data_IF_966614440622
#
_entry.id   IF_966614440622
#
_cell.length_a   1.000
_cell.length_b   1.000
_cell.length_c   1.000
_cell.angle_alpha   90.00
_cell.angle_beta   90.00
_cell.angle_gamma   90.00
#
_symmetry.space_group_name_H-M   'P 1'
#
loop_
_entity.id
_entity.type
_entity.pdbx_description
1 polymer ?
#
# COMPACT_ATOMS: atom_id res chain seq x y z
N UNK A 1 4.11 -7.42 5.98
CA UNK A 1 3.00 -7.42 5.07
C UNK A 1 3.55 -7.12 4.02
N UNK A 2 3.71 -7.29 2.54
CA UNK A 2 3.74 -6.67 1.34
C UNK A 2 2.84 -7.28 0.06
N UNK A 3 2.18 -6.34 -0.58
CA UNK A 3 1.61 -7.14 -1.51
C UNK A 3 1.15 -6.10 -2.55
N UNK A 4 0.77 -6.27 -3.78
CA UNK A 4 0.20 -4.78 -4.95
C UNK A 4 -1.11 -5.80 -5.86
N UNK A 5 -1.40 -4.58 -5.92
CA UNK A 5 -2.63 -4.91 -6.58
C UNK A 5 -3.35 -3.71 -8.05
N UNK A 6 -4.19 -3.53 -8.42
CA UNK A 6 -4.72 -2.97 -9.51
C UNK A 6 -6.15 -2.21 -8.87
N UNK A 7 -6.35 -1.07 -8.95
CA UNK A 7 -7.47 -0.36 -8.66
C UNK A 7 -8.81 -1.38 -9.66
N UNK A 8 -8.35 -1.52 -10.91
CA UNK A 8 -9.62 -2.18 -11.12
C UNK A 8 -9.75 -3.37 -10.95
N UNK A 9 -8.86 -4.52 -10.29
CA UNK A 9 -9.20 -5.72 -9.72
C UNK A 9 -9.57 -5.87 -8.48
N UNK A 10 -10.73 -4.94 -8.25
CA UNK A 10 -11.63 -4.53 -6.79
C UNK A 10 -11.75 -6.40 -5.78
N UNK A 11 -11.64 -7.40 -6.28
CA UNK A 11 -11.88 -8.45 -5.44
C UNK A 11 -10.55 -8.87 -4.78
N UNK A 12 -9.30 -8.82 -5.81
CA UNK A 12 -8.35 -9.22 -5.25
C UNK A 12 -7.31 -7.96 -4.09
N UNK A 13 -8.66 -6.55 -4.73
CA UNK A 13 -7.69 -5.14 -3.76
C UNK A 13 -8.53 -5.18 -2.41
N UNK A 14 -10.08 -5.90 -2.60
CA UNK A 14 -10.05 -6.30 -1.24
C UNK A 14 -9.87 -7.09 0.00
N UNK A 15 -9.07 -8.11 -0.66
CA UNK A 15 -9.01 -9.04 0.11
C UNK A 15 -7.68 -8.60 0.35
N UNK A 16 -6.72 -8.18 -0.35
CA UNK A 16 -5.47 -7.60 0.11
C UNK A 16 -5.27 -6.52 1.07
N UNK A 17 -6.65 -5.69 1.03
CA UNK A 17 -6.56 -4.49 2.24
C UNK A 17 -6.98 -5.25 3.73
N UNK A 18 -7.95 -6.14 3.51
CA UNK A 18 -8.50 -6.88 4.77
C UNK A 18 -7.49 -7.49 5.35
N UNK A 19 -6.38 -8.26 4.28
CA UNK A 19 -5.56 -8.95 5.37
C UNK A 19 -4.47 -8.00 5.88
N UNK A 20 -3.90 -6.68 4.87
CA UNK A 20 -3.12 -5.70 5.51
C UNK A 20 -3.68 -4.56 6.90
N UNK A 21 -4.91 -4.84 7.12
CA UNK A 21 -5.50 -4.53 8.33
C UNK A 21 -5.28 -5.18 9.41
N UNK A 22 -5.57 -6.54 9.01
CA UNK A 22 -5.39 -7.38 9.91
C UNK A 22 -4.18 -7.90 10.56
N UNK A 23 -3.28 -7.67 9.67
CA UNK A 23 -1.43 -8.05 9.85
C UNK A 23 -1.51 -7.18 11.21
N UNK A 24 -0.59 -8.36 12.51
CA UNK A 24 -0.15 -7.55 13.42
C UNK A 24 1.45 -7.05 12.84
N UNK A 25 1.96 -5.86 12.22
CA UNK A 25 3.18 -5.21 12.23
C UNK A 25 2.85 -4.15 10.51
N UNK A 26 3.80 -3.55 10.02
CA UNK A 26 3.91 -3.17 8.78
C UNK A 26 3.40 -3.60 7.87
N UNK A 27 2.59 -2.98 7.47
CA UNK A 27 1.65 -3.53 5.93
C UNK A 27 2.34 -2.34 4.91
N UNK A 28 2.73 -2.72 3.56
CA UNK A 28 2.80 -2.09 2.38
C UNK A 28 1.77 -2.83 1.53
N UNK A 29 1.26 -2.11 1.03
CA UNK A 29 -0.17 -2.52 -0.20
C UNK A 29 0.17 -1.39 -1.05
N UNK A 30 1.11 -1.89 -2.26
CA UNK A 30 1.25 -0.86 -3.99
C UNK A 30 -0.17 -1.16 -4.36
N UNK A 31 -0.94 0.13 -4.87
CA UNK A 31 -2.01 -0.48 -5.86
C UNK A 31 -1.53 0.49 -6.39
N UNK A 32 -1.89 0.04 -8.00
CA UNK A 32 -1.35 0.77 -9.47
C UNK A 32 -2.52 1.14 -9.71
N UNK A 33 -3.17 2.55 -10.05
CA UNK A 33 -4.14 3.35 -10.17
C UNK A 33 -3.81 4.15 -11.25
N UNK A 34 -4.39 4.39 -12.35
CA UNK A 34 -4.49 5.04 -13.76
C UNK A 34 -4.78 6.49 -13.37
N UNK A 35 -4.59 7.47 -13.44
CA UNK A 35 -4.90 8.98 -13.07
C UNK A 35 -5.09 9.30 -14.51
N UNK A 36 -6.92 9.11 -14.75
CA UNK A 36 -6.56 10.18 -16.09
C UNK A 36 -6.73 11.31 -16.05
N UNK A 37 -6.61 12.12 -15.09
CA UNK A 37 -6.67 13.80 -15.55
C UNK A 37 -5.10 14.30 -15.33
N UNK A 38 -4.23 13.84 -14.59
CA UNK A 38 -2.87 14.33 -14.16
C UNK A 38 -1.48 13.52 -14.69
N UNK A 39 -2.19 12.61 -15.58
CA UNK A 39 -1.19 11.58 -16.06
C UNK A 39 -1.45 10.61 -17.57
N UNK A 40 -2.35 11.96 -18.17
CA UNK A 40 -2.48 11.57 -19.40
C UNK A 40 -2.45 12.24 -20.54
N UNK A 41 -0.80 12.55 -21.06
CA UNK A 41 -0.33 12.79 -22.24
C UNK A 41 1.26 11.80 -22.56
N UNK A 42 1.01 12.33 -24.18
CA UNK A 42 2.06 11.14 -25.29
C UNK A 42 4.09 11.27 -24.44
N UNK A 43 4.36 11.51 -23.38
CA UNK A 43 5.48 12.18 -23.20
C UNK A 43 5.69 13.11 -22.15
N UNK A 44 5.36 12.59 -20.60
CA UNK A 44 5.05 13.23 -19.46
C UNK A 44 5.94 14.04 -18.71
N UNK A 45 5.56 15.24 -19.01
CA UNK A 45 6.09 16.65 -17.62
C UNK A 45 4.14 16.93 -17.64
N UNK A 46 3.25 15.39 -17.27
CA UNK A 46 2.02 15.67 -18.10
C UNK A 46 1.20 15.89 -17.23
N UNK A 47 1.22 16.56 -16.01
CA UNK A 47 0.42 16.95 -15.59
C UNK A 47 -0.06 18.60 -16.12
N UNK A 48 -1.17 19.50 -15.84
CA UNK A 48 -0.93 20.57 -15.71
C UNK A 48 0.11 21.63 -15.69
N UNK A 49 1.21 20.87 -15.23
CA UNK A 49 2.37 21.57 -15.47
C UNK A 49 3.02 21.90 -16.66
N UNK A 50 2.70 21.06 -18.10
CA UNK A 50 3.12 21.92 -20.03
C UNK A 50 1.89 22.85 -20.15
N UNK A 51 0.97 22.72 -19.43
CA UNK A 51 0.17 23.87 -19.25
C UNK A 51 0.37 25.32 -18.63
N UNK A 52 0.76 24.77 -17.58
CA UNK A 52 1.45 26.45 -17.13
C UNK A 52 2.80 27.31 -17.46
N UNK A 53 3.57 26.21 -18.44
CA UNK A 53 4.83 26.68 -18.84
C UNK A 53 4.81 27.60 -20.27
N UNK A 54 3.03 27.30 -20.74
CA UNK A 54 2.75 28.17 -21.81
C UNK A 54 1.54 28.93 -21.77
N UNK A 55 1.34 29.11 -20.77
CA UNK A 55 0.56 30.66 -20.17
C UNK A 55 -0.75 29.57 -20.20
N UNK A 56 -1.46 28.82 -19.66
CA UNK A 56 -2.72 28.51 -19.14
C UNK A 56 -3.39 29.31 -18.45
N UNK A 57 -4.52 29.79 -18.42
CA UNK A 57 -5.25 30.67 -17.36
C UNK A 57 -5.98 29.49 -15.71
N UNK A 58 -5.45 29.14 -14.82
CA UNK A 58 -6.01 28.51 -13.68
C UNK A 58 -7.62 28.68 -13.66
N UNK A 59 -8.45 28.83 -14.26
CA UNK A 59 -9.57 28.56 -13.68
C UNK A 59 -10.76 28.42 -14.89
N UNK A 60 -10.65 27.21 -15.92
CA UNK A 60 -11.61 26.96 -16.10
C UNK A 60 -12.47 25.50 -15.82
N UNK A 61 -13.75 26.42 -15.78
CA UNK A 61 -15.01 24.87 -15.09
C UNK A 61 -14.74 23.57 -15.91
N UNK A 62 -14.09 22.59 -14.48
CA UNK A 62 -13.49 21.62 -14.60
C UNK A 62 -14.01 20.54 -15.81
N UNK A 63 -13.96 20.73 -16.53
CA UNK A 63 -13.94 19.41 -17.46
C UNK A 63 -13.24 18.34 -17.61
N UNK A 64 -13.77 17.09 -16.58
CA UNK A 64 -12.27 16.41 -17.01
C UNK A 64 -13.26 15.37 -17.75
N UNK A 65 -13.23 14.50 -18.88
CA UNK A 65 -13.61 13.91 -19.78
C UNK A 65 -14.03 12.35 -18.64
N UNK A 66 -15.39 11.86 -19.10
CA UNK A 66 -15.78 10.91 -18.69
C UNK A 66 -14.62 9.97 -18.99
N UNK A 67 -14.14 8.68 -18.36
CA UNK A 67 -13.75 7.52 -19.16
C UNK A 67 -14.27 6.41 -18.13
N UNK A 68 -14.18 5.12 -18.74
CA UNK A 68 -14.94 3.90 -18.09
C UNK A 68 -13.84 3.48 -17.54
N UNK A 69 -14.52 2.81 -16.04
CA UNK A 69 -13.43 2.52 -15.22
C UNK A 69 -12.92 0.83 -16.13
N UNK A 70 -11.33 0.82 -16.04
CA UNK A 70 -10.87 -0.28 -16.56
C UNK A 70 -11.14 -1.25 -15.18
N UNK A 71 -11.97 -2.51 -15.67
CA UNK A 71 -11.89 -3.20 -14.50
C UNK A 71 -11.70 -4.82 -15.33
N UNK A 72 -10.69 -5.18 -14.28
CA UNK A 72 -10.35 -6.51 -14.63
C UNK A 72 -10.61 -7.63 -13.93
N UNK A 73 -10.52 -9.24 -14.31
CA UNK A 73 -10.57 -10.36 -13.44
C UNK A 73 -10.30 -11.41 -14.59
N UNK A 74 -9.31 -11.97 -13.62
CA UNK A 74 -8.63 -12.81 -14.08
C UNK A 74 -7.55 -13.83 -13.04
N UNK A 75 -7.25 -15.30 -13.69
CA UNK A 75 -6.99 -16.34 -12.98
C UNK A 75 -5.66 -15.89 -12.37
N UNK A 76 -5.84 -16.47 -11.12
CA UNK A 76 -4.36 -16.62 -10.48
C UNK A 76 -3.21 -17.38 -11.40
N UNK A 77 -1.90 -17.04 -11.29
CA UNK A 77 -0.59 -17.47 -12.31
C UNK A 77 -0.90 -16.99 -13.88
N UNK A 78 -1.90 -16.20 -13.56
CA UNK A 78 -1.79 -15.82 -15.89
C UNK A 78 -1.69 -14.61 -15.73
N UNK A 79 -1.17 -13.58 -17.27
CA UNK A 79 -0.87 -12.47 -17.51
C UNK A 79 -2.04 -12.00 -17.86
N UNK A 80 -2.15 -10.82 -17.24
CA UNK A 80 -3.22 -9.57 -18.33
C UNK A 80 -2.35 -8.92 -18.59
N UNK A 81 -2.62 -8.32 -19.70
CA UNK A 81 -2.28 -6.83 -20.49
C UNK A 81 -3.48 -6.09 -20.30
N UNK A 82 -3.02 -4.79 -20.23
CA UNK A 82 -4.32 -3.68 -20.19
C UNK A 82 -3.75 -2.83 -20.58
N UNK A 83 -5.01 -2.20 -21.45
CA UNK A 83 -4.66 -1.02 -22.27
C UNK A 83 -5.32 0.37 -21.88
N UNK A 84 -4.14 0.83 -21.24
CA UNK A 84 -4.73 2.18 -20.42
C UNK A 84 -5.86 3.40 -21.10
N UNK A 85 -6.35 4.32 -20.77
CA UNK A 85 -6.75 5.08 -21.63
C UNK A 85 -5.87 6.42 -22.26
N UNK A 86 -4.68 6.53 -22.27
CA UNK A 86 -4.12 7.25 -22.88
C UNK A 86 -3.21 5.88 -24.17
N UNK A 87 -3.50 5.12 -23.98
CA UNK A 87 -2.94 3.67 -25.05
C UNK A 87 -1.85 3.47 -24.76
N UNK A 88 -1.17 3.72 -23.71
CA UNK A 88 -0.46 2.56 -23.19
C UNK A 88 -0.97 1.69 -22.38
N UNK A 89 0.04 0.34 -22.59
CA UNK A 89 0.09 -1.27 -22.43
C UNK A 89 0.68 -1.72 -20.71
N UNK A 90 0.48 -1.97 -19.81
CA UNK A 90 0.75 -2.54 -18.70
C UNK A 90 0.29 -4.07 -18.76
N UNK A 91 1.03 -4.83 -18.63
CA UNK A 91 1.28 -6.21 -18.07
C UNK A 91 1.00 -6.76 -16.54
N UNK A 92 -0.12 -7.16 -15.80
CA UNK A 92 -0.49 -7.44 -14.39
C UNK A 92 -0.29 -9.12 -14.29
N UNK A 93 0.81 -9.44 -13.77
CA UNK A 93 0.69 -11.07 -13.50
C UNK A 93 0.02 -11.60 -12.25
N UNK A 94 -1.05 -12.00 -11.63
CA UNK A 94 -1.58 -12.94 -10.94
C UNK A 94 -0.20 -13.72 -10.43
N UNK A 95 -0.35 -13.35 -8.81
CA UNK A 95 0.71 -14.80 -8.54
C UNK A 95 0.04 -16.13 -8.40
N UNK A 96 0.33 -16.94 -8.65
CA UNK A 96 -0.33 -18.28 -8.09
C UNK A 96 -0.55 -18.93 -7.21
N UNK A 97 -1.82 -19.51 -7.19
CA UNK A 97 -1.95 -20.72 -5.89
C UNK A 97 -1.08 -20.87 -4.99
N UNK A 98 -0.52 -22.01 -5.86
CA UNK A 98 0.49 -22.73 -5.12
C UNK A 98 2.04 -21.19 -4.23
N UNK A 99 2.30 -20.02 -4.43
CA UNK A 99 3.00 -19.24 -3.86
C UNK A 99 2.91 -19.35 -2.39
N UNK A 100 4.42 -19.53 -1.99
CA UNK A 100 4.24 -19.22 -0.68
C UNK A 100 4.81 -17.71 -0.46
N UNK A 101 4.13 -17.41 0.51
CA UNK A 101 4.59 -15.60 0.92
C UNK A 101 5.42 -15.28 1.86
N UNK A 102 5.74 -17.00 2.75
CA UNK A 102 6.43 -16.66 3.68
C UNK A 102 8.00 -16.27 3.32
N UNK A 103 8.23 -16.80 2.48
CA UNK A 103 10.34 -16.84 1.98
C UNK A 103 10.24 -15.96 1.48
N UNK A 104 11.22 -14.90 1.58
CA UNK A 104 11.80 -13.48 1.34
C UNK A 104 12.61 -13.88 0.63
N UNK A 105 13.16 -14.82 0.21
CA UNK A 105 14.22 -15.45 -1.13
C UNK A 105 12.98 -15.40 -2.34
N UNK A 106 12.12 -16.40 -2.12
CA UNK A 106 11.11 -16.53 -3.45
C UNK A 106 10.18 -14.97 -3.92
N UNK A 107 9.95 -14.46 -2.60
CA UNK A 107 9.47 -13.16 -2.85
C UNK A 107 10.32 -12.11 -3.99
N UNK A 108 11.78 -11.97 -3.78
CA UNK A 108 12.56 -11.36 -4.06
C UNK A 108 12.43 -11.47 -5.58
N UNK A 109 13.16 -12.88 -5.83
CA UNK A 109 13.36 -13.78 -6.92
C UNK A 109 12.23 -13.39 -7.72
N UNK A 110 11.16 -13.72 -7.59
CA UNK A 110 9.32 -13.55 -8.20
C UNK A 110 8.98 -11.92 -8.84
N UNK A 111 9.71 -10.79 -7.70
CA UNK A 111 9.75 -9.37 -7.88
C UNK A 111 10.80 -8.99 -9.27
N UNK A 112 12.25 -9.31 -8.81
CA UNK A 112 13.08 -9.43 -10.19
C UNK A 112 12.82 -10.14 -11.36
N UNK A 113 12.53 -11.48 -11.73
CA UNK A 113 11.72 -12.02 -12.67
C UNK A 113 10.51 -11.12 -13.29
N UNK A 114 9.68 -11.03 -12.28
CA UNK A 114 8.68 -9.64 -13.45
C UNK A 114 9.11 -8.69 -13.71
N UNK A 115 10.22 -8.04 -13.07
CA UNK A 115 10.71 -6.70 -13.14
C UNK A 115 11.38 -6.86 -14.87
N UNK A 116 12.49 -8.22 -14.77
CA UNK A 116 13.38 -8.67 -16.18
C UNK A 116 12.17 -8.88 -17.29
N UNK A 117 11.01 -9.59 -16.85
CA UNK A 117 9.73 -9.56 -17.93
C UNK A 117 8.88 -8.27 -17.98
N UNK A 118 9.18 -7.27 -17.53
CA UNK A 118 8.17 -5.87 -17.78
C UNK A 118 6.97 -6.05 -17.73
N UNK A 119 6.82 -6.99 -16.54
CA UNK A 119 5.31 -7.57 -15.19
C UNK A 119 5.15 -6.68 -14.39
N UNK A 120 4.17 -6.01 -13.77
CA UNK A 120 3.90 -5.84 -12.47
C UNK A 120 3.20 -7.29 -12.31
N UNK A 121 3.47 -7.61 -11.40
CA UNK A 121 3.40 -8.58 -10.16
C UNK A 121 2.58 -8.15 -8.68
N UNK A 122 1.36 -8.85 -9.21
CA UNK A 122 0.06 -8.73 -8.22
C UNK A 122 -0.46 -9.55 -7.31
N UNK A 123 -0.85 -9.34 -6.02
CA UNK A 123 -1.60 -10.51 -5.17
C UNK A 123 -0.77 -10.45 -4.03
N UNK A 124 -0.16 -11.19 -3.00
CA UNK A 124 0.24 -11.02 -1.88
C UNK A 124 1.59 -11.49 -1.74
N UNK A 125 2.63 -10.87 -2.33
CA UNK A 125 4.09 -10.73 -2.28
C UNK A 125 4.55 -11.28 -1.52
N UNK A 126 4.74 -11.16 0.13
CA UNK A 126 5.63 -11.43 1.12
C UNK A 126 4.52 -10.81 3.03
N UNK A 127 4.52 -12.01 3.13
CA UNK A 127 3.94 -11.95 4.81
C UNK A 127 5.31 -12.69 5.73
N UNK A 128 4.80 -11.93 6.87
CA UNK A 128 6.13 -12.34 8.18
C UNK A 128 5.27 -12.51 9.60
N UNK A 129 4.13 -13.58 9.64
CA UNK A 129 3.37 -13.70 10.92
C UNK A 129 4.40 -13.89 12.30
N UNK A 130 5.46 -14.34 12.44
CA UNK A 130 5.95 -14.75 13.77
C UNK A 130 6.55 -13.80 14.16
N UNK A 131 7.16 -12.97 13.61
CA UNK A 131 7.74 -11.32 14.10
C UNK A 131 7.13 -10.47 14.94
N UNK A 132 7.02 -9.74 16.13
CA UNK A 132 6.04 -9.34 17.10
C UNK A 132 6.21 -7.80 16.27
N UNK A 133 4.86 -7.53 16.33
CA UNK A 133 4.73 -6.05 16.22
C UNK A 133 5.44 -5.12 16.78
N UNK A 134 6.10 -3.73 16.65
CA UNK A 134 6.51 -2.69 17.31
C UNK A 134 6.19 -2.64 18.83
N UNK A 135 4.65 -2.35 18.59
CA UNK A 135 3.77 -2.11 19.44
C UNK A 135 4.22 -3.35 20.96
N UNK A 136 4.22 -4.76 20.60
CA UNK A 136 4.66 -5.98 21.37
C UNK A 136 5.85 -5.65 21.86
N UNK A 137 6.72 -5.32 20.86
CA UNK A 137 7.88 -4.68 21.51
C UNK A 137 8.26 -4.29 22.09
N UNK A 138 8.06 -3.01 22.04
CA UNK A 138 7.63 -1.43 22.85
C UNK A 138 6.95 -2.12 24.37
N UNK A 139 6.45 -2.91 24.70
CA UNK A 139 5.42 -3.27 25.77
C UNK A 139 4.75 -2.35 26.10
N UNK A 140 3.87 -1.62 25.05
CA UNK A 140 3.15 -0.48 25.21
C UNK A 140 1.54 -1.01 25.65
N UNK A 141 1.43 -0.43 26.23
CA UNK A 141 -0.23 -0.26 27.23
C UNK A 141 -1.22 -1.16 25.85
N UNK A 142 -2.34 -1.73 26.05
CA UNK A 142 -3.28 -2.13 25.03
C UNK A 142 -4.50 -0.86 25.31
N UNK A 143 -4.50 -0.40 26.29
CA UNK A 143 -5.59 1.03 26.77
C UNK A 143 -4.90 2.34 25.94
N UNK A 144 -4.96 2.89 24.93
CA UNK A 144 -5.05 3.90 24.16
C UNK A 144 -4.44 4.61 25.43
N UNK A 145 -3.72 5.81 25.31
CA UNK A 145 -3.09 6.91 26.24
C UNK A 145 -4.44 8.30 26.44
N UNK A 146 -5.43 8.76 25.57
CA UNK A 146 -6.45 9.37 25.61
C UNK A 146 -7.48 8.53 26.12
N UNK A 147 -7.72 7.66 26.46
CA UNK A 147 -8.49 6.47 27.52
C UNK A 147 -8.07 6.53 29.45
N UNK A 148 -7.00 6.84 29.29
CA UNK A 148 -6.30 6.69 30.38
C UNK A 148 -6.11 7.71 31.26
N UNK A 149 -6.95 7.44 32.78
CA UNK A 149 -7.50 8.99 32.90
C UNK A 149 -5.69 9.36 33.86
N UNK A 150 -5.79 10.54 34.49
CA UNK A 150 -5.02 11.34 34.65
C UNK A 150 -4.03 10.59 35.71
N UNK A 151 -5.01 10.12 36.56
CA UNK A 151 -4.70 9.66 38.07
C UNK A 151 -4.08 8.23 37.80
N UNK A 152 -3.93 7.72 36.83
CA UNK A 152 -2.57 6.78 36.02
C UNK A 152 -1.92 7.06 35.19
N UNK A 153 -1.64 8.54 34.72
CA UNK A 153 -0.97 8.70 34.14
C UNK A 153 0.55 9.41 35.25
N UNK A 154 -0.23 9.94 36.01
CA UNK A 154 0.64 10.43 37.11
C UNK A 154 0.74 9.67 38.85
N UNK A 155 2.27 9.24 38.40
CA UNK A 155 2.09 8.81 39.98
C UNK A 155 2.10 9.50 40.97
N UNK A 156 1.79 9.17 41.87
CA UNK A 156 1.97 10.15 43.67
C UNK A 156 2.90 10.19 44.17
N UNK A 157 3.13 11.11 44.96
CA UNK A 157 4.16 11.58 45.71
C UNK A 157 4.71 10.33 46.01
N UNK A 158 3.73 8.97 47.25
CA UNK A 158 4.84 8.59 47.24
C UNK A 158 5.35 7.01 46.74
N UNK A 159 4.72 7.28 45.14
CA UNK A 159 5.49 6.29 44.22
C UNK A 159 6.88 6.70 44.19
N UNK A 160 6.70 8.36 43.82
CA UNK A 160 7.83 8.86 43.23
C UNK A 160 9.12 8.44 44.13
N UNK A 161 8.92 9.00 45.52
CA UNK A 161 9.65 8.44 46.60
C UNK A 161 10.29 6.88 46.80
N UNK A 162 9.23 6.33 46.69
CA UNK A 162 9.86 4.94 46.57
C UNK A 162 10.75 4.59 45.07
N UNK A 163 10.53 5.05 44.57
CA UNK A 163 11.18 4.98 42.69
C UNK A 163 12.85 5.75 43.23
N UNK A 164 12.85 7.19 43.79
CA UNK A 164 14.35 7.88 43.97
C UNK A 164 15.25 6.65 45.02
N UNK A 165 14.48 6.15 46.47
CA UNK A 165 14.79 4.89 46.80
C UNK A 165 15.93 4.15 46.50
N UNK A 166 14.89 3.68 45.59
CA UNK A 166 15.78 2.19 44.84
C UNK A 166 16.70 2.54 43.99
N UNK A 167 16.94 3.96 43.51
CA UNK A 167 18.11 4.55 42.45
C UNK A 167 19.38 4.70 43.31
N UNK A 168 19.45 4.97 45.13
CA UNK A 168 20.55 5.28 45.73
C UNK A 168 20.99 3.54 45.69
#
# INVERSE_FOLDING_TARGET
YVARSFSGDMKQLLALIKGAIAHRGTAMLDVISPCVTFNNHEDSTKSYKWAKDHEIQIQEIGFVPFFDEIMVDYEPGTTQEIVLHDGSRIRLKKLRPDYDPTSKRIALEMLLESQEKQEFLTGLVYVEPQKKDFVTLLGLSDEPIVEIPDAKLRPGREALDRIMESLK
#
